data_IF_797122465864
#
_entry.id   IF_797122465864
#
_cell.length_a   1.000
_cell.length_b   1.000
_cell.length_c   1.000
_cell.angle_alpha   90.00
_cell.angle_beta   90.00
_cell.angle_gamma   90.00
#
_symmetry.space_group_name_H-M   'P 1'
#
loop_
_entity.id
_entity.type
_entity.pdbx_description
1 polymer ?
#
# COMPACT_ATOMS: atom_id res chain seq x y z
N UNK A 1 -6.04 12.27 -21.86
CA UNK A 1 -5.11 11.93 -21.03
C UNK A 1 -4.34 12.44 -19.66
N UNK A 2 -4.74 11.94 -18.61
CA UNK A 2 -4.03 12.80 -17.30
C UNK A 2 -2.68 12.47 -17.01
N UNK A 3 -1.66 13.29 -17.57
CA UNK A 3 0.06 12.77 -17.02
C UNK A 3 0.22 14.32 -16.72
N UNK A 4 1.79 14.01 -15.86
CA UNK A 4 2.67 14.77 -15.49
C UNK A 4 3.35 15.18 -16.45
N UNK A 5 3.84 16.31 -17.20
CA UNK A 5 4.37 17.04 -17.87
C UNK A 5 6.34 16.24 -17.70
N UNK A 6 6.84 15.83 -18.30
CA UNK A 6 8.00 15.37 -17.64
C UNK A 6 9.16 15.24 -18.83
N UNK A 7 10.50 15.44 -18.48
CA UNK A 7 11.38 15.59 -19.28
C UNK A 7 11.92 13.55 -19.30
N UNK A 8 11.86 13.03 -18.30
CA UNK A 8 12.08 12.20 -17.74
C UNK A 8 11.39 11.25 -16.75
N UNK A 9 11.13 9.87 -16.67
CA UNK A 9 10.78 9.46 -15.09
C UNK A 9 11.65 8.35 -14.61
N UNK A 10 11.49 7.84 -13.70
CA UNK A 10 12.32 6.56 -12.99
C UNK A 10 11.08 5.94 -12.11
N UNK A 11 10.65 4.70 -12.52
CA UNK A 11 9.87 4.12 -12.01
C UNK A 11 10.77 3.25 -10.85
N UNK A 12 10.49 2.95 -9.58
CA UNK A 12 11.19 1.92 -8.63
C UNK A 12 10.50 0.89 -7.98
N UNK A 13 10.69 -0.12 -7.80
CA UNK A 13 9.84 -1.27 -7.38
C UNK A 13 10.57 -2.39 -6.95
N UNK A 14 10.47 -2.85 -6.19
CA UNK A 14 11.47 -4.73 -5.03
C UNK A 14 10.33 -5.67 -5.77
N UNK A 15 9.66 -5.79 -6.55
CA UNK A 15 9.13 -7.13 -7.07
C UNK A 15 9.20 -6.87 -8.67
N UNK A 16 9.67 -7.81 -9.29
CA UNK A 16 10.70 -8.00 -10.86
C UNK A 16 8.71 -8.35 -11.72
N UNK A 17 7.92 -9.35 -10.63
CA UNK A 17 6.99 -9.03 -11.85
C UNK A 17 5.63 -7.73 -12.10
N UNK A 18 5.95 -7.10 -10.75
CA UNK A 18 5.55 -5.89 -10.70
C UNK A 18 6.08 -4.48 -12.29
N UNK A 19 7.92 -4.60 -11.85
CA UNK A 19 8.49 -3.93 -13.37
C UNK A 19 8.09 -4.89 -14.40
N UNK A 20 7.49 -6.35 -14.75
CA UNK A 20 6.83 -5.97 -16.01
C UNK A 20 5.61 -5.44 -16.41
N UNK A 21 4.55 -5.93 -15.50
CA UNK A 21 3.49 -5.42 -15.72
C UNK A 21 3.39 -3.22 -16.02
N UNK A 22 4.57 -2.78 -15.51
CA UNK A 22 4.54 -1.46 -15.29
C UNK A 22 5.17 -0.69 -17.00
N UNK A 23 6.41 -1.98 -17.22
CA UNK A 23 6.77 -1.64 -18.67
C UNK A 23 5.65 -1.58 -19.41
N UNK A 24 5.06 -3.26 -19.65
CA UNK A 24 3.76 -3.37 -20.83
C UNK A 24 2.74 -2.56 -20.30
N UNK A 25 2.25 -1.83 -19.50
CA UNK A 25 1.21 -0.61 -19.36
C UNK A 25 1.53 0.31 -19.95
N UNK A 26 3.34 0.66 -19.56
CA UNK A 26 3.96 1.65 -19.98
C UNK A 26 4.48 2.38 -21.79
N UNK A 27 4.63 0.83 -22.25
CA UNK A 27 5.01 0.83 -23.44
C UNK A 27 5.18 1.67 -24.93
N UNK A 28 3.69 1.92 -24.90
CA UNK A 28 3.15 3.00 -26.20
C UNK A 28 3.98 4.94 -25.73
N UNK A 29 4.07 4.86 -24.16
CA UNK A 29 4.48 6.03 -23.49
C UNK A 29 5.41 6.35 -23.25
N UNK A 30 6.50 5.37 -23.55
CA UNK A 30 7.77 5.33 -22.75
C UNK A 30 8.92 5.78 -23.57
N UNK A 31 9.80 6.47 -22.70
CA UNK A 31 10.91 7.06 -23.98
C UNK A 31 12.11 6.38 -23.49
N UNK A 32 13.15 6.73 -24.54
CA UNK A 32 14.57 5.84 -24.21
C UNK A 32 14.99 6.44 -22.71
N UNK A 33 14.89 7.40 -22.75
CA UNK A 33 15.86 8.42 -21.23
C UNK A 33 14.57 8.08 -20.13
N UNK A 34 13.29 7.11 -19.84
CA UNK A 34 12.26 6.58 -18.88
C UNK A 34 12.93 5.22 -17.99
N UNK A 35 12.97 4.93 -17.13
CA UNK A 35 13.71 3.64 -16.77
C UNK A 35 13.03 3.40 -15.57
N UNK A 36 13.08 1.98 -16.00
CA UNK A 36 12.53 1.03 -14.41
C UNK A 36 13.36 0.14 -13.62
N UNK A 37 13.29 0.31 -12.55
CA UNK A 37 14.63 -0.29 -11.66
C UNK A 37 13.71 -0.81 -10.72
N UNK A 38 14.39 -2.48 -10.70
CA UNK A 38 13.95 -3.78 -9.90
C UNK A 38 15.26 -2.98 -8.81
N UNK A 39 14.54 -2.74 -6.86
CA UNK A 39 15.53 -2.63 -6.72
C UNK A 39 15.01 -2.56 -5.27
N UNK A 40 15.73 -2.86 -4.09
CA UNK A 40 15.28 -2.78 -2.38
C UNK A 40 15.95 -1.45 -1.75
N UNK A 41 15.01 -0.72 -1.44
CA UNK A 41 15.35 0.59 -1.25
C UNK A 41 15.78 0.65 0.35
N UNK A 42 16.22 -0.89 0.57
CA UNK A 42 17.69 -0.82 1.51
C UNK A 42 19.22 -0.39 1.33
N UNK A 43 19.13 -0.87 0.04
CA UNK A 43 20.67 -0.87 -0.54
C UNK A 43 20.99 0.67 -0.77
N UNK A 44 22.15 0.95 -0.10
CA UNK A 44 22.40 2.60 0.10
C UNK A 44 23.12 3.27 -1.72
N UNK A 45 22.86 1.88 -2.25
CA UNK A 45 23.28 2.83 -4.10
C UNK A 45 22.15 3.01 -4.84
N UNK A 46 21.11 2.01 -4.37
CA UNK A 46 19.75 2.66 -5.18
C UNK A 46 19.43 3.76 -5.45
N UNK A 47 19.65 4.28 -7.02
CA UNK A 47 19.32 5.59 -6.92
C UNK A 47 20.59 6.84 -6.56
N UNK A 48 21.98 6.36 -6.30
CA UNK A 48 22.88 7.30 -5.76
C UNK A 48 23.20 8.13 -6.72
N UNK A 49 23.80 9.40 -6.12
CA UNK A 49 23.60 10.20 -7.48
C UNK A 49 22.21 11.10 -7.64
N UNK A 50 21.18 10.31 -7.75
CA UNK A 50 19.94 10.79 -8.61
C UNK A 50 19.35 11.72 -7.75
N UNK A 51 18.25 12.75 -8.14
CA UNK A 51 17.74 13.97 -7.87
C UNK A 51 16.28 14.15 -8.42
N UNK A 52 15.23 14.06 -7.79
CA UNK A 52 14.01 14.34 -8.42
C UNK A 52 13.29 16.07 -8.16
N UNK A 53 12.65 16.53 -9.42
CA UNK A 53 11.82 17.38 -9.03
C UNK A 53 10.64 17.46 -8.84
N UNK A 54 10.10 16.03 -9.24
CA UNK A 54 8.67 15.38 -8.64
C UNK A 54 8.52 14.12 -8.33
N UNK A 55 8.44 13.50 -6.85
CA UNK A 55 9.06 12.14 -6.51
C UNK A 55 6.97 12.07 -5.98
N UNK A 56 6.90 10.51 -6.48
CA UNK A 56 5.24 10.22 -6.02
C UNK A 56 5.25 8.90 -5.69
N UNK A 57 5.08 9.16 -4.41
CA UNK A 57 5.85 7.77 -3.28
C UNK A 57 4.29 7.20 -2.86
N UNK A 58 3.76 6.07 -4.09
CA UNK A 58 2.60 5.41 -4.10
C UNK A 58 2.06 4.33 -2.94
N UNK A 59 1.94 4.69 -1.95
CA UNK A 59 1.80 3.26 -0.98
C UNK A 59 3.17 2.83 -0.60
N UNK A 60 3.84 3.44 -0.12
CA UNK A 60 5.48 2.89 -0.59
C UNK A 60 5.61 2.74 0.81
N UNK A 61 5.53 3.45 1.85
CA UNK A 61 5.76 3.47 2.94
C UNK A 61 4.87 1.86 3.98
N UNK A 62 3.75 1.73 3.72
CA UNK A 62 3.45 0.32 4.00
C UNK A 62 3.60 -0.88 2.80
N UNK A 63 4.02 -0.69 2.07
CA UNK A 63 4.66 -1.63 0.80
C UNK A 63 6.26 -1.93 0.99
N UNK A 64 6.39 -1.05 1.49
CA UNK A 64 8.19 -1.48 1.99
C UNK A 64 8.26 -2.69 3.02
N UNK A 65 7.29 -2.87 4.06
CA UNK A 65 7.58 -3.94 4.98
C UNK A 65 7.85 -5.20 4.38
N UNK A 66 7.30 -5.78 3.52
CA UNK A 66 7.56 -6.37 2.46
C UNK A 66 9.13 -7.05 2.12
N UNK A 67 9.61 -5.85 1.85
CA UNK A 67 11.17 -5.85 0.92
C UNK A 67 12.38 -5.40 2.20
N UNK A 68 11.89 -4.31 2.84
CA UNK A 68 12.91 -3.78 4.01
C UNK A 68 11.90 -3.50 5.10
N UNK A 69 11.90 -4.76 5.99
CA UNK A 69 11.17 -4.74 7.36
C UNK A 69 11.99 -3.84 8.06
N UNK A 70 10.92 -2.75 8.83
CA UNK A 70 11.64 -1.58 9.77
C UNK A 70 11.95 -0.38 9.24
N UNK A 71 12.18 -0.26 7.83
CA UNK A 71 13.05 0.86 7.18
C UNK A 71 12.44 2.00 6.94
N UNK A 72 10.77 2.03 7.30
CA UNK A 72 9.67 2.81 6.93
C UNK A 72 10.56 4.59 7.22
N UNK A 73 11.10 4.64 8.82
CA UNK A 73 11.54 6.36 9.26
C UNK A 73 12.78 5.71 8.39
N UNK A 74 13.40 5.56 7.72
CA UNK A 74 14.70 5.54 6.99
C UNK A 74 14.48 5.85 5.58
N UNK A 75 13.39 5.68 5.24
CA UNK A 75 12.41 5.42 4.13
C UNK A 75 12.27 7.22 3.64
N UNK A 76 11.77 7.87 5.11
CA UNK A 76 11.81 9.79 4.43
C UNK A 76 12.68 10.48 4.37
N UNK A 77 13.77 9.93 5.43
CA UNK A 77 15.46 10.46 5.26
C UNK A 77 15.92 10.13 3.68
N UNK A 78 15.09 9.03 2.98
CA UNK A 78 15.64 8.91 2.01
C UNK A 78 15.17 9.52 0.71
N UNK A 79 13.55 9.90 0.90
CA UNK A 79 13.11 10.48 0.15
C UNK A 79 13.18 11.65 -0.18
N UNK A 80 13.39 12.36 1.28
CA UNK A 80 14.01 13.71 1.65
C UNK A 80 15.64 14.11 0.83
N UNK A 81 16.59 13.05 0.83
CA UNK A 81 18.09 12.87 0.09
C UNK A 81 17.85 12.95 -1.58
N UNK A 82 16.59 12.48 -2.50
CA UNK A 82 16.16 12.11 -3.47
C UNK A 82 15.12 13.77 -3.89
N UNK A 83 14.69 14.23 -3.04
CA UNK A 83 13.82 15.53 -3.48
C UNK A 83 14.35 16.65 -3.65
N UNK A 84 14.27 17.42 -4.59
CA UNK A 84 14.79 18.39 -5.76
C UNK A 84 13.59 19.48 -5.22
N UNK A 85 12.11 19.25 -5.59
CA UNK A 85 10.62 19.71 -5.74
C UNK A 85 9.93 19.12 -5.13
N UNK A 86 8.80 18.74 -5.15
CA UNK A 86 8.05 18.17 -4.45
C UNK A 86 7.35 16.56 -4.28
N UNK A 87 7.26 16.23 -2.99
CA UNK A 87 6.63 14.61 -3.11
C UNK A 87 5.33 14.97 -2.95
N UNK A 88 5.06 14.04 -3.57
CA UNK A 88 3.05 13.54 -3.03
C UNK A 88 3.71 12.23 -2.69
N UNK A 89 3.30 11.76 -1.14
CA UNK A 89 2.78 10.70 -0.83
C UNK A 89 1.88 10.13 -0.61
N UNK A 90 1.31 9.05 -0.85
CA UNK A 90 -0.55 8.52 -0.66
C UNK A 90 0.48 7.24 0.09
N UNK A 91 -1.02 6.83 1.15
CA UNK A 91 -0.98 6.25 2.33
C UNK A 91 -2.58 6.16 2.51
N UNK A 92 -2.52 4.22 3.07
CA UNK A 92 -3.86 4.53 3.67
C UNK A 92 -3.76 4.48 5.33
N UNK A 93 -5.09 4.76 5.63
CA UNK A 93 -5.40 4.60 7.19
C UNK A 93 -5.66 3.63 7.73
N UNK A 94 -4.81 3.01 8.92
CA UNK A 94 -5.04 1.77 9.34
C UNK A 94 -6.61 1.23 9.80
N UNK A 95 -6.52 0.17 9.59
CA UNK A 95 -8.31 -0.19 9.77
C UNK A 95 -8.63 -1.59 10.45
N UNK A 96 -7.49 -1.99 10.85
CA UNK A 96 -7.39 -3.44 11.22
C UNK A 96 -7.09 -3.23 13.09
N UNK A 97 -6.43 -1.96 13.54
CA UNK A 97 -5.55 -1.89 14.71
C UNK A 97 -6.83 -1.76 15.48
N UNK A 98 -8.15 -0.95 15.27
CA UNK A 98 -8.85 -0.34 16.28
C UNK A 98 -10.30 -1.27 15.75
N UNK A 99 -11.02 -1.44 16.86
CA UNK A 99 -13.03 -1.71 16.56
C UNK A 99 -13.55 -0.92 16.45
N UNK A 100 -14.05 -0.52 14.94
CA UNK A 100 -14.49 0.60 14.29
C UNK A 100 -16.06 0.73 14.83
N UNK A 101 -16.71 1.86 14.85
CA UNK A 101 -17.96 1.71 15.44
C UNK A 101 -18.68 1.69 14.24
N UNK A 102 -18.77 1.91 13.26
CA UNK A 102 -19.94 0.97 12.32
C UNK A 102 -19.73 -0.42 11.66
N UNK A 103 -21.03 -0.61 11.03
CA UNK A 103 -21.22 -1.61 10.90
C UNK A 103 -20.11 -2.05 9.76
N UNK A 104 -19.43 -1.30 8.79
CA UNK A 104 -18.84 -0.91 7.41
C UNK A 104 -17.64 -1.58 8.12
N UNK A 105 -17.11 -0.70 8.94
CA UNK A 105 -15.32 -0.47 9.42
C UNK A 105 -15.61 -2.11 10.09
N UNK A 106 -16.37 -2.70 10.65
CA UNK A 106 -16.54 -4.13 11.74
C UNK A 106 -16.14 -5.05 10.67
N UNK A 107 -16.86 -4.88 10.14
CA UNK A 107 -16.54 -6.15 8.92
C UNK A 107 -15.03 -6.07 7.80
N UNK A 108 -14.85 -4.64 7.35
CA UNK A 108 -13.41 -4.92 7.36
C UNK A 108 -12.20 -4.91 8.02
N UNK A 109 -12.70 -4.12 9.67
CA UNK A 109 -11.60 -4.29 10.04
C UNK A 109 -11.57 -6.77 10.67
N UNK A 110 -12.45 -6.79 10.60
CA UNK A 110 -12.73 -8.52 10.29
C UNK A 110 -11.95 -9.14 9.05
N UNK A 111 -12.00 -8.71 8.10
CA UNK A 111 -11.51 -9.21 6.78
C UNK A 111 -9.90 -8.89 6.89
N UNK A 112 -9.63 -8.06 7.40
CA UNK A 112 -8.19 -7.62 7.52
C UNK A 112 -7.86 -8.71 8.41
N UNK A 113 -8.33 -8.69 9.92
CA UNK A 113 -7.62 -9.52 10.90
C UNK A 113 -7.48 -10.95 10.63
N UNK A 114 -8.75 -11.24 9.36
CA UNK A 114 -8.67 -12.88 9.36
C UNK A 114 -7.58 -13.28 8.48
N UNK A 115 -7.15 -12.12 7.62
CA UNK A 115 -6.41 -12.43 6.56
C UNK A 115 -4.63 -12.47 7.01
N UNK A 116 -4.61 -11.37 8.17
CA UNK A 116 -3.66 -11.22 8.56
C UNK A 116 -3.41 -12.85 9.64
N UNK A 117 -4.02 -13.10 10.13
CA UNK A 117 -4.45 -14.72 10.86
C UNK A 117 -3.73 -15.34 9.55
N UNK A 118 -4.32 -15.43 8.79
CA UNK A 118 -3.72 -16.64 7.28
C UNK A 118 -2.69 -16.47 7.19
N UNK A 119 -1.89 -15.20 7.17
CA UNK A 119 -0.49 -15.17 6.61
C UNK A 119 0.17 -15.25 8.00
N UNK A 120 0.17 -15.24 8.74
CA UNK A 120 0.42 -15.52 9.79
C UNK A 120 0.93 -17.06 10.27
N UNK A 121 -0.02 -17.64 10.02
CA UNK A 121 -0.38 -19.20 10.00
C UNK A 121 0.20 -19.70 8.79
N UNK A 122 0.55 -19.23 7.83
CA UNK A 122 1.28 -19.64 6.46
C UNK A 122 2.98 -19.51 6.71
N UNK A 123 3.14 -18.58 7.81
CA UNK A 123 4.64 -17.99 8.02
C UNK A 123 5.17 -16.96 7.16
N UNK A 124 4.31 -15.86 6.58
CA UNK A 124 3.79 -14.92 6.09
C UNK A 124 3.85 -13.96 7.05
N UNK A 125 4.65 -12.13 6.68
CA UNK A 125 4.03 -10.99 7.26
C UNK A 125 2.85 -10.50 6.52
N UNK A 126 2.12 -9.78 7.66
CA UNK A 126 1.13 -9.05 7.14
C UNK A 126 1.88 -7.91 6.58
N UNK A 127 1.20 -6.99 6.03
CA UNK A 127 1.49 -5.18 5.66
C UNK A 127 1.19 -4.76 6.73
N UNK A 128 1.52 -3.59 7.02
CA UNK A 128 0.93 -2.53 8.16
C UNK A 128 1.65 -1.51 7.10
N UNK A 129 -0.29 -0.35 7.50
CA UNK A 129 -0.17 0.75 6.96
C UNK A 129 0.30 1.58 8.36
N UNK A 130 0.44 2.42 7.84
CA UNK A 130 0.66 3.51 9.09
C UNK A 130 -0.30 4.89 8.91
N UNK A 131 -0.62 5.73 10.48
CA UNK A 131 -1.76 6.24 10.50
C UNK A 131 -0.66 7.88 9.86
N UNK A 132 -2.18 8.56 9.04
CA UNK A 132 -1.55 10.25 8.24
C UNK A 132 -0.62 10.61 9.39
N UNK A 133 -1.16 10.95 10.66
CA UNK A 133 -0.37 11.72 11.81
C UNK A 133 1.16 11.19 12.14
N UNK A 134 1.26 10.15 12.46
CA UNK A 134 2.21 9.49 12.51
C UNK A 134 3.54 9.74 10.91
N UNK A 135 2.55 9.34 9.68
CA UNK A 135 3.37 10.11 8.84
C UNK A 135 3.88 11.57 8.70
N UNK A 136 3.04 12.38 8.93
CA UNK A 136 3.25 13.75 8.87
C UNK A 136 4.37 14.68 9.93
N UNK A 137 4.22 13.84 11.05
CA UNK A 137 5.84 13.85 11.95
C UNK A 137 6.96 13.12 11.29
N UNK A 138 6.74 11.94 11.44
CA UNK A 138 8.09 11.58 10.44
C UNK A 138 8.57 11.85 9.26
N UNK A 139 7.76 12.45 8.52
CA UNK A 139 8.18 13.64 7.09
C UNK A 139 8.47 14.71 7.43
N UNK A 140 8.31 15.50 8.68
CA UNK A 140 8.60 16.63 9.37
C UNK A 140 9.92 17.04 10.16
N UNK A 141 10.47 15.79 10.78
CA UNK A 141 11.59 15.24 11.53
C UNK A 141 12.76 14.94 10.39
N UNK A 142 12.26 14.12 9.41
CA UNK A 142 13.17 13.94 8.13
C UNK A 142 13.19 15.43 7.72
N UNK A 143 12.87 16.64 8.25
CA UNK A 143 13.50 18.00 7.27
C UNK A 143 12.73 18.11 5.80
N UNK A 144 11.20 17.55 5.67
CA UNK A 144 10.40 17.96 4.92
C UNK A 144 9.41 19.12 5.17
N UNK A 145 9.20 19.96 4.31
CA UNK A 145 7.83 20.97 4.74
C UNK A 145 6.97 20.85 4.42
N UNK A 146 5.51 20.34 5.40
CA UNK A 146 4.39 19.59 4.50
C UNK A 146 3.66 20.86 3.93
N UNK A 147 3.10 21.12 2.65
CA UNK A 147 2.56 21.78 1.97
C UNK A 147 1.13 21.54 1.82
N UNK A 148 0.73 20.59 1.82
CA UNK A 148 -1.16 20.21 2.08
C UNK A 148 -0.82 18.95 2.47
N UNK A 149 -2.17 18.65 3.34
CA UNK A 149 -2.51 17.25 3.30
C UNK A 149 -4.05 17.18 3.08
N UNK A 150 -3.89 16.06 2.58
CA UNK A 150 -5.79 15.74 2.10
C UNK A 150 -6.19 13.99 2.22
N UNK A 151 -7.15 14.39 2.57
CA UNK A 151 -7.89 12.85 3.17
C UNK A 151 -9.23 12.58 1.73
N UNK A 152 -9.25 10.97 1.60
CA UNK A 152 -10.19 10.92 0.60
C UNK A 152 -10.78 9.19 1.02
N UNK A 153 -12.22 9.83 1.94
CA UNK A 153 -12.91 8.79 1.92
C UNK A 153 -12.59 7.44 0.91
N UNK A 154 -12.82 6.16 1.64
CA UNK A 154 -13.11 5.37 0.93
C UNK A 154 -14.32 4.28 0.91
N UNK A 155 -14.50 3.90 -0.01
CA UNK A 155 -15.65 3.02 -0.77
C UNK A 155 -15.64 1.95 -1.09
N UNK A 156 -14.80 0.64 -0.18
CA UNK A 156 -14.83 -0.78 -0.94
C UNK A 156 -15.88 -1.32 -1.40
N UNK A 157 -15.27 -1.98 -2.61
CA UNK A 157 -16.04 -2.86 -3.65
C UNK A 157 -15.97 -4.07 -3.96
N UNK A 158 -17.01 -5.10 -4.11
CA UNK A 158 -16.58 -6.79 -4.51
C UNK A 158 -15.44 -7.01 -4.91
N UNK A 159 -14.89 -6.21 -5.75
CA UNK A 159 -13.70 -6.49 -6.36
C UNK A 159 -12.62 -6.60 -4.80
N UNK A 160 -12.63 -5.75 -3.88
CA UNK A 160 -11.70 -5.45 -3.25
C UNK A 160 -11.87 -6.73 -2.36
N UNK A 161 -13.42 -7.10 -1.58
CA UNK A 161 -13.55 -7.92 -0.76
C UNK A 161 -12.73 -9.24 -0.94
N UNK A 162 -13.11 -9.60 -2.51
CA UNK A 162 -12.59 -10.62 -3.19
C UNK A 162 -11.10 -11.07 -3.37
N UNK A 163 -10.74 -9.80 -3.41
CA UNK A 163 -9.17 -10.23 -3.44
C UNK A 163 -8.71 -10.50 -2.27
N UNK A 164 -8.98 -9.94 -1.33
CA UNK A 164 -8.61 -9.76 0.30
C UNK A 164 -8.73 -11.45 0.09
N UNK A 165 -9.48 -12.21 -0.13
CA UNK A 165 -10.24 -13.61 0.41
C UNK A 165 -9.27 -14.69 -0.86
N UNK A 166 -9.32 -14.06 -1.76
CA UNK A 166 -9.07 -15.21 -2.83
C UNK A 166 -7.58 -15.05 -2.45
N UNK A 167 -6.47 -13.99 -2.43
CA UNK A 167 -5.24 -14.36 -2.04
C UNK A 167 -4.79 -15.21 -0.97
N UNK A 168 -5.83 -15.41 0.43
CA UNK A 168 -5.34 -16.06 1.16
C UNK A 168 -6.13 -17.99 0.60
N UNK A 169 -6.69 -18.08 -0.06
CA UNK A 169 -6.43 -19.62 -0.69
C UNK A 169 -5.49 -20.19 -0.91
N UNK A 170 -4.19 -20.06 -1.47
CA UNK A 170 -3.04 -20.72 -1.91
C UNK A 170 -2.58 -21.05 -0.60
N UNK A 171 -2.70 -19.76 0.37
CA UNK A 171 -2.00 -20.25 1.70
C UNK A 171 -2.71 -20.77 2.81
N UNK A 172 -4.17 -21.38 2.39
CA UNK A 172 -4.36 -22.20 3.41
C UNK A 172 -4.18 -23.64 2.78
N UNK A 173 -4.25 -23.80 1.64
CA UNK A 173 -3.73 -24.90 1.21
C UNK A 173 -2.71 -25.51 1.31
N UNK A 174 -1.46 -24.62 2.02
CA UNK A 174 -0.03 -24.73 2.77
C UNK A 174 -0.35 -25.48 3.90
N UNK A 175 -1.49 -25.26 4.97
CA UNK A 175 -1.17 -25.42 6.15
C UNK A 175 -1.09 -27.08 6.56
N UNK A 176 -0.76 -27.38 7.58
CA UNK A 176 -0.21 -28.11 7.63
C UNK A 176 -1.44 -28.99 8.30
N UNK A 177 -1.85 -28.16 9.52
CA UNK A 177 -3.34 -28.34 10.21
C UNK A 177 -4.50 -28.36 9.39
N UNK A 178 -5.07 -28.99 8.83
CA UNK A 178 -6.23 -28.98 7.73
C UNK A 178 -7.38 -28.85 8.76
N UNK A 179 -7.34 -28.93 9.75
CA UNK A 179 -8.84 -28.26 10.51
C UNK A 179 -8.76 -27.07 10.84
N UNK A 180 -7.50 -26.70 11.36
CA UNK A 180 -7.72 -25.29 10.93
C UNK A 180 -7.64 -24.30 9.75
N UNK A 181 -7.10 -25.09 8.90
CA UNK A 181 -7.24 -24.67 7.26
C UNK A 181 -8.50 -24.41 6.83
N UNK A 182 -9.57 -25.56 7.66
CA UNK A 182 -10.99 -25.36 6.98
C UNK A 182 -12.14 -24.64 7.79
N UNK A 183 -11.37 -23.93 9.06
CA UNK A 183 -12.21 -23.34 9.86
C UNK A 183 -11.66 -21.79 9.19
N UNK A 184 -10.54 -21.07 9.05
CA UNK A 184 -9.96 -20.23 8.47
C UNK A 184 -10.80 -20.18 7.44
N UNK A 185 -11.16 -20.91 6.20
CA UNK A 185 -11.96 -20.99 5.00
C UNK A 185 -13.04 -20.40 5.09
N UNK A 186 -13.86 -21.40 6.50
CA UNK A 186 -15.34 -20.88 6.38
C UNK A 186 -15.52 -19.94 6.85
N UNK A 187 -14.62 -19.07 7.55
CA UNK A 187 -14.78 -17.86 8.34
C UNK A 187 -14.74 -17.15 7.13
N UNK A 188 -13.83 -17.11 6.55
CA UNK A 188 -13.29 -16.16 4.83
C UNK A 188 -14.38 -16.11 4.15
N UNK A 189 -15.29 -17.08 3.92
CA UNK A 189 -16.52 -17.24 3.29
C UNK A 189 -17.22 -16.71 3.76
N UNK A 190 -17.69 -16.61 5.05
CA UNK A 190 -19.10 -16.30 5.86
C UNK A 190 -18.61 -14.63 5.99
N UNK A 191 -17.15 -14.06 5.97
CA UNK A 191 -17.01 -12.85 5.83
C UNK A 191 -17.29 -12.34 4.42
N UNK A 192 -16.63 -13.23 3.46
CA UNK A 192 -16.97 -12.51 1.89
C UNK A 192 -18.97 -12.85 1.48
N UNK A 193 -19.39 -13.26 1.91
CA UNK A 193 -21.01 -13.03 1.95
C UNK A 193 -21.57 -11.97 2.83
N UNK A 194 -21.64 -11.89 3.97
CA UNK A 194 -21.63 -10.50 5.01
C UNK A 194 -21.45 -9.30 3.82
N UNK A 195 -20.10 -9.11 3.58
CA UNK A 195 -19.75 -7.70 2.79
C UNK A 195 -20.12 -7.56 1.50
N UNK A 196 -20.34 -8.55 0.77
CA UNK A 196 -21.23 -8.33 -0.70
C UNK A 196 -22.56 -8.34 -0.71
N UNK A 197 -23.74 -8.81 0.82
CA UNK A 197 -24.99 -8.66 0.98
C UNK A 197 -24.64 -7.25 1.30
N UNK A 198 -24.24 -6.22 1.99
CA UNK A 198 -23.71 -5.26 2.16
C UNK A 198 -23.60 -4.36 1.23
N UNK A 199 -22.62 -4.99 0.39
CA UNK A 199 -22.07 -4.21 -0.70
C UNK A 199 -23.51 -3.77 -1.78
N UNK A 200 -24.38 -4.76 -2.13
CA UNK A 200 -25.48 -4.97 -2.81
C UNK A 200 -26.23 -4.20 -2.36
N UNK A 201 -26.33 -3.95 -1.33
CA UNK A 201 -27.75 -2.83 -0.64
C UNK A 201 -27.14 -1.53 -0.59
N UNK A 202 -25.85 -1.10 -0.37
CA UNK A 202 -25.77 -0.01 -0.10
C UNK A 202 -24.49 0.68 -0.98
N UNK A 203 -24.27 -0.26 -1.72
CA UNK A 203 -22.93 0.21 -3.03
C UNK A 203 -22.12 0.62 -2.83
N UNK A 204 -21.77 -0.27 -1.08
CA UNK A 204 -20.23 0.11 -1.08
C UNK A 204 -20.13 -0.03 0.14
N UNK A 205 -18.93 -0.75 0.72
CA UNK A 205 -18.79 -0.97 2.41
C UNK A 205 -17.66 0.54 2.51
N UNK A 206 -18.50 1.58 3.37
CA UNK A 206 -17.63 3.11 3.70
C UNK A 206 -16.80 2.78 5.01
N UNK A 207 -15.67 3.18 4.89
CA UNK A 207 -14.67 2.68 6.06
C UNK A 207 -13.42 3.65 5.67
N UNK A 208 -12.56 4.39 6.59
CA UNK A 208 -11.32 4.87 6.38
C UNK A 208 -11.06 5.97 5.09
N UNK A 209 -9.81 5.90 5.58
CA UNK A 209 -9.73 6.89 4.24
C UNK A 209 -7.95 6.88 3.47
N UNK A 210 -7.74 6.72 2.46
CA UNK A 210 -6.29 7.43 1.34
C UNK A 210 -6.16 8.50 2.13
N UNK A 211 -4.61 8.84 2.07
CA UNK A 211 -4.33 10.10 2.31
C UNK A 211 -3.26 10.65 1.15
N UNK A 212 -3.26 11.91 0.81
CA UNK A 212 -2.53 12.41 0.21
C UNK A 212 -1.58 13.64 0.77
N UNK A 213 -0.14 13.31 0.89
CA UNK A 213 0.33 14.43 1.96
C UNK A 213 1.26 14.59 0.56
N UNK A 214 1.75 16.66 0.18
CA UNK A 214 2.58 17.24 -0.55
C UNK A 214 3.41 17.59 0.28
N UNK A 215 4.62 17.80 -0.18
CA UNK A 215 5.69 18.08 0.56
C UNK A 215 6.71 18.87 -0.28
N UNK A 216 7.96 19.64 0.53
CA UNK A 216 8.88 20.02 -0.22
C UNK A 216 10.00 19.99 0.83
N UNK A 217 11.29 19.47 0.19
CA UNK A 217 12.61 20.04 0.77
C UNK A 217 12.30 21.27 1.78
N UNK A 218 12.79 20.92 2.96
CA UNK A 218 12.64 22.41 4.15
C UNK A 218 14.22 22.92 4.00
#
# INVERSE_FOLDING_TARGET
MSGLATDRWVAVTGAAGHAVQVRDASDRVRRPQDRIIVGNWADPNLLAGERFDTILADYLIGAIEGFAPYFQERMFARLRALARGRLYLIGLEPYITERAGTRDGQILGDIGRWRDAVLLHAGERPYREFPMEWVLEQMTASGFRIVNAHRFPIRYQRRFVNSQIDMCAPRLSRLGDRSLATALHARGEALRQDALAIIAREGGLRHGFDYVIAAEAG
#
